data_IF_385735833368
#
_entry.id   IF_385735833368
#
_cell.length_a   1.000
_cell.length_b   1.000
_cell.length_c   1.000
_cell.angle_alpha   90.00
_cell.angle_beta   90.00
_cell.angle_gamma   90.00
#
_symmetry.space_group_name_H-M   'P 1'
#
loop_
_entity.id
_entity.type
_entity.pdbx_description
1 polymer ?
#
# COMPACT_ATOMS: atom_id res chain seq x y z
N UNK A 1 -19.34 9.82 -2.94
CA UNK A 1 -20.24 8.78 -2.85
C UNK A 1 -20.20 7.99 -1.55
N UNK A 2 -21.47 7.77 -0.71
CA UNK A 2 -21.26 7.15 0.55
C UNK A 2 -21.48 6.02 -0.11
N UNK A 3 -20.80 4.67 1.03
CA UNK A 3 -20.81 3.78 0.46
C UNK A 3 -21.78 2.61 1.53
N UNK A 4 -22.51 2.01 0.18
CA UNK A 4 -24.04 1.62 0.99
C UNK A 4 -23.64 0.47 2.42
N UNK A 5 -24.65 0.09 3.12
CA UNK A 5 -23.97 -1.03 4.06
C UNK A 5 -24.29 -2.19 3.41
N UNK A 6 -24.72 -2.56 2.53
CA UNK A 6 -24.79 -3.44 1.36
C UNK A 6 -23.71 -3.67 1.01
N UNK A 7 -23.21 -2.65 0.55
CA UNK A 7 -22.24 -2.87 -0.01
C UNK A 7 -20.58 -3.15 0.96
N UNK A 8 -20.41 -2.77 2.27
CA UNK A 8 -19.74 -3.07 3.12
C UNK A 8 -19.85 -4.15 3.26
N UNK A 9 -21.02 -4.99 3.40
CA UNK A 9 -21.37 -6.36 4.22
C UNK A 9 -20.75 -7.09 3.21
N UNK A 10 -21.13 -6.76 1.95
CA UNK A 10 -20.58 -8.14 0.28
C UNK A 10 -19.25 -7.51 0.19
N UNK A 11 -18.19 -6.88 0.51
CA UNK A 11 -16.49 -6.62 0.85
C UNK A 11 -16.70 -7.61 2.16
N UNK A 12 -16.77 -7.56 3.36
CA UNK A 12 -16.66 -8.22 4.09
C UNK A 12 -16.75 -9.60 4.38
N UNK A 13 -17.86 -10.39 3.55
CA UNK A 13 -17.98 -11.26 3.59
C UNK A 13 -16.88 -12.27 2.32
N UNK A 14 -16.68 -11.35 1.13
CA UNK A 14 -15.92 -11.38 0.02
C UNK A 14 -14.12 -11.66 0.54
N UNK A 15 -13.73 -10.74 1.75
CA UNK A 15 -12.46 -10.54 2.36
C UNK A 15 -12.47 -11.83 3.63
N UNK A 16 -13.06 -12.06 3.98
CA UNK A 16 -13.72 -13.80 4.77
C UNK A 16 -13.50 -14.96 3.97
N UNK A 17 -13.98 -14.80 2.65
CA UNK A 17 -13.74 -16.10 1.66
C UNK A 17 -12.48 -16.33 1.06
N UNK A 18 -11.99 -14.91 0.75
CA UNK A 18 -10.94 -15.42 0.38
C UNK A 18 -9.22 -14.13 0.80
N UNK A 19 -9.02 -15.28 2.33
CA UNK A 19 -8.15 -14.20 2.99
C UNK A 19 -6.89 -13.77 2.63
N UNK A 20 -5.99 -14.52 1.68
CA UNK A 20 -4.91 -14.63 1.79
C UNK A 20 -4.67 -13.95 0.70
N UNK A 21 -5.91 -13.33 -0.67
CA UNK A 21 -6.37 -12.83 -1.84
C UNK A 21 -6.27 -11.27 -1.15
N UNK A 22 -7.04 -11.03 -0.07
CA UNK A 22 -7.38 -9.87 0.57
C UNK A 22 -6.02 -9.49 1.17
N UNK A 23 -5.28 -10.48 1.51
CA UNK A 23 -3.82 -9.64 2.56
C UNK A 23 -3.11 -9.50 1.51
N UNK A 24 -2.60 -9.59 0.23
CA UNK A 24 -1.71 -9.89 -1.01
C UNK A 24 -2.25 -8.76 -1.36
N UNK A 25 -3.02 -8.73 -1.72
CA UNK A 25 -3.82 -7.10 -2.61
C UNK A 25 -3.39 -6.03 -1.23
N UNK A 26 -3.50 -6.19 -0.14
CA UNK A 26 -3.51 -4.99 0.29
C UNK A 26 -2.36 -4.38 1.06
N UNK A 27 -1.27 -5.86 0.99
CA UNK A 27 -0.12 -5.38 1.10
C UNK A 27 0.71 -4.73 0.05
N UNK A 28 0.12 -5.16 -1.29
CA UNK A 28 0.53 -4.63 -2.85
C UNK A 28 -0.16 -3.18 -2.88
N UNK A 29 -1.21 -2.60 -2.14
CA UNK A 29 -1.52 -1.37 -2.11
C UNK A 29 -0.98 -0.56 -1.19
N UNK A 30 -0.27 -1.34 -0.08
CA UNK A 30 0.33 -0.15 0.50
C UNK A 30 1.64 0.33 0.39
N UNK A 31 1.73 -1.01 -0.29
CA UNK A 31 3.66 -0.77 -1.19
C UNK A 31 3.57 0.60 -2.05
N UNK A 32 2.22 0.26 -2.65
CA UNK A 32 2.57 1.65 -4.23
C UNK A 32 1.85 2.92 -3.64
N UNK A 33 1.07 2.85 -2.64
CA UNK A 33 0.26 4.06 -1.84
C UNK A 33 1.94 4.88 -1.10
N UNK A 34 2.64 4.53 -0.75
CA UNK A 34 3.83 4.43 -0.31
C UNK A 34 4.66 5.49 -1.45
N UNK A 35 5.23 4.24 -2.69
CA UNK A 35 5.42 5.06 -3.62
C UNK A 35 4.95 6.36 -4.53
N UNK A 36 3.89 6.23 -4.22
CA UNK A 36 3.08 6.68 -5.47
C UNK A 36 1.57 7.22 -4.46
N UNK A 37 1.92 8.02 -3.49
CA UNK A 37 1.01 8.90 -3.07
C UNK A 37 0.48 10.00 -3.58
N UNK A 38 -0.86 9.95 -3.74
CA UNK A 38 -1.57 10.94 -4.33
C UNK A 38 -1.49 12.80 -3.55
N UNK A 39 -1.36 13.23 -4.46
CA UNK A 39 -1.45 14.58 -3.58
C UNK A 39 -2.51 15.05 -2.77
N UNK A 40 -2.20 16.18 -1.65
CA UNK A 40 -3.68 16.00 -1.25
C UNK A 40 -3.94 15.03 -0.16
N UNK A 41 -3.23 13.82 -0.11
CA UNK A 41 -3.65 12.16 0.98
C UNK A 41 -2.97 12.42 2.12
N UNK A 42 -3.10 12.32 3.00
CA UNK A 42 -2.42 11.78 4.60
C UNK A 42 -1.39 10.98 4.51
N UNK A 43 -0.83 10.33 3.10
CA UNK A 43 -0.09 9.79 2.79
C UNK A 43 1.25 10.40 2.13
N UNK A 44 0.70 11.50 1.35
CA UNK A 44 1.27 12.76 1.21
C UNK A 44 1.84 13.69 1.90
N UNK A 45 1.35 13.77 2.83
CA UNK A 45 1.71 14.75 4.25
C UNK A 45 2.54 14.34 4.85
N UNK A 46 1.93 12.78 5.21
CA UNK A 46 3.58 12.23 5.81
C UNK A 46 4.62 12.13 5.36
N UNK A 47 4.53 11.94 4.11
CA UNK A 47 5.52 11.64 3.03
C UNK A 47 6.66 13.15 3.04
N UNK A 48 5.66 14.19 2.38
CA UNK A 48 6.34 15.36 3.00
C UNK A 48 6.84 15.78 4.22
N UNK A 49 6.20 15.51 5.16
CA UNK A 49 6.99 15.71 6.50
C UNK A 49 8.16 14.65 6.71
N UNK A 50 8.45 14.05 6.36
CA UNK A 50 9.93 13.19 6.64
C UNK A 50 10.94 13.62 6.06
N UNK A 51 11.04 14.66 5.52
CA UNK A 51 12.10 15.25 4.42
C UNK A 51 12.33 14.49 3.35
N UNK A 52 12.56 14.64 2.16
CA UNK A 52 13.28 14.49 0.85
C UNK A 52 14.45 13.36 0.79
N UNK A 53 15.62 13.56 1.65
CA UNK A 53 16.44 13.11 1.56
C UNK A 53 16.33 11.48 2.08
N UNK A 54 15.52 11.69 3.35
CA UNK A 54 14.84 10.26 4.20
C UNK A 54 14.58 9.58 3.63
N UNK A 55 13.38 9.86 2.93
CA UNK A 55 12.54 9.52 1.81
C UNK A 55 13.16 8.70 0.47
N UNK A 56 14.09 9.62 0.39
CA UNK A 56 14.53 8.89 -0.77
C UNK A 56 15.67 7.82 -0.74
N UNK A 57 15.92 7.85 0.81
CA UNK A 57 16.96 6.60 1.43
C UNK A 57 15.88 5.80 1.31
N UNK A 58 14.79 5.74 2.19
CA UNK A 58 13.87 4.41 2.47
C UNK A 58 13.24 4.36 1.12
N UNK A 59 13.54 4.52 -0.42
CA UNK A 59 12.97 4.43 -1.43
C UNK A 59 13.92 3.63 -2.15
N UNK A 60 15.23 3.48 -1.81
CA UNK A 60 16.35 3.11 -2.08
C UNK A 60 16.70 1.97 -1.74
N UNK A 61 16.43 1.92 -0.28
CA UNK A 61 16.30 0.52 0.61
C UNK A 61 15.22 -0.81 -0.13
N UNK A 62 14.19 0.18 -0.34
CA UNK A 62 13.46 -0.61 -0.46
C UNK A 62 13.49 -1.16 -1.97
N UNK A 63 13.88 -0.58 -2.59
CA UNK A 63 14.39 -0.79 -4.46
C UNK A 63 15.31 -2.05 -3.95
N UNK A 64 16.38 -1.92 -3.26
CA UNK A 64 17.24 -3.27 -2.81
C UNK A 64 16.63 -4.56 -2.46
N UNK A 65 15.64 -4.29 -1.37
CA UNK A 65 14.71 -5.33 -1.17
C UNK A 65 13.98 -6.18 -1.69
N UNK A 66 13.46 -5.51 -3.13
CA UNK A 66 12.88 -5.79 -3.82
C UNK A 66 13.48 -6.56 -5.52
N UNK A 67 14.75 -6.36 -5.61
CA UNK A 67 15.72 -7.15 -5.93
C UNK A 67 16.23 -8.24 -5.77
N UNK A 68 16.43 -8.67 -4.23
CA UNK A 68 16.85 -9.68 -3.76
C UNK A 68 15.32 -10.76 -3.67
N UNK A 69 14.53 -9.94 -3.42
CA UNK A 69 13.41 -11.18 -3.10
C UNK A 69 13.17 -11.50 -4.49
N UNK A 70 13.35 -10.63 -6.04
CA UNK A 70 13.62 -11.22 -7.41
C UNK A 70 14.34 -12.18 -7.81
N UNK A 71 15.78 -12.20 -6.66
CA UNK A 71 16.42 -13.46 -6.91
C UNK A 71 16.33 -14.30 -6.47
N UNK A 72 15.71 -14.66 -5.32
CA UNK A 72 15.20 -15.40 -4.56
C UNK A 72 14.21 -16.41 -4.81
N UNK A 73 13.18 -15.66 -5.91
CA UNK A 73 12.25 -16.70 -6.65
C UNK A 73 12.40 -17.11 -7.98
#
# INVERSE_FOLDING_TARGET
>A
MAVSKAQLKANRKYDAKNPQKTTYMTLRRHARNFIAAAEGTKAAEAIKWRDDSDYKADLLELKQLIEDKLKEL
#
